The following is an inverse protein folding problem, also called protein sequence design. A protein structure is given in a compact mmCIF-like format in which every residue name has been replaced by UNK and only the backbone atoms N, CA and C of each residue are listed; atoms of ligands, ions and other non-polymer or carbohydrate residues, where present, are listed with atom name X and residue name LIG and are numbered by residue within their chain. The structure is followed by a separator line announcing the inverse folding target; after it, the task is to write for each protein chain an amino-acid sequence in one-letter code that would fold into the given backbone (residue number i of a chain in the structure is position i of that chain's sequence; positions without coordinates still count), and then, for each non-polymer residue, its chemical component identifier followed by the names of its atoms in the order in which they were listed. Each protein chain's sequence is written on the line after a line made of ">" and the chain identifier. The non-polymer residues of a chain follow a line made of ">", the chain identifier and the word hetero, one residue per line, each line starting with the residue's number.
data_IF_763022423263
#
_entry.id   IF_763022423263
#
_cell.length_a   1.000
_cell.length_b   1.000
_cell.length_c   1.000
_cell.angle_alpha   90.00
_cell.angle_beta   90.00
_cell.angle_gamma   90.00
#
_symmetry.space_group_name_H-M   'P 1'
#
loop_
_entity.id
_entity.type
_entity.pdbx_description
1 polymer ?
#
# COMPACT_ATOMS: atom_id res chain seq x y z
N UNK A 1 -8.60 33.55 9.26
CA UNK A 1 -7.54 34.45 8.42
C UNK A 1 -6.44 33.00 8.72
N UNK A 2 -5.67 33.50 10.16
CA UNK A 2 -5.17 32.05 10.39
C UNK A 2 -4.97 30.66 10.53
N UNK A 3 -6.35 29.89 9.87
CA UNK A 3 -6.30 28.61 9.89
C UNK A 3 -5.88 27.81 8.58
N UNK A 4 -6.55 29.27 7.78
CA UNK A 4 -6.52 29.09 6.10
C UNK A 4 -4.86 29.71 5.97
N UNK A 5 -4.24 30.31 6.33
CA UNK A 5 -2.55 30.55 6.33
C UNK A 5 -1.88 29.45 6.79
N UNK A 6 -2.18 28.75 7.99
CA UNK A 6 -1.80 27.71 8.64
C UNK A 6 -1.96 26.17 7.84
N UNK A 7 -3.18 26.06 7.03
CA UNK A 7 -3.27 24.99 6.26
C UNK A 7 -2.37 25.32 4.59
N UNK A 8 -2.38 26.29 4.41
CA UNK A 8 -1.75 26.85 2.83
C UNK A 8 -0.51 26.28 3.41
N UNK A 9 0.42 26.84 4.03
CA UNK A 9 1.41 26.64 4.65
C UNK A 9 2.36 24.84 5.09
N UNK A 10 0.68 24.55 5.98
CA UNK A 10 1.45 22.67 5.73
C UNK A 10 0.96 22.00 4.99
N UNK A 11 0.03 21.95 3.29
CA UNK A 11 0.10 22.03 2.09
C UNK A 11 1.76 22.07 1.31
N UNK A 12 2.11 23.52 1.43
CA UNK A 12 3.31 23.46 0.90
C UNK A 12 4.83 22.86 1.29
N UNK A 13 4.69 22.96 2.84
CA UNK A 13 5.72 22.11 3.35
C UNK A 13 5.41 20.60 2.35
N UNK A 14 4.30 20.44 3.14
CA UNK A 14 3.96 18.58 2.04
C UNK A 14 4.24 18.74 1.03
N UNK A 15 3.90 19.35 -0.07
CA UNK A 15 4.29 19.55 -1.51
C UNK A 15 5.76 19.46 -1.25
N UNK A 16 6.28 20.56 -0.77
CA UNK A 16 8.04 20.44 -1.24
C UNK A 16 8.62 19.28 -0.45
N UNK A 17 8.28 18.51 0.81
CA UNK A 17 8.79 17.14 0.86
C UNK A 17 8.46 16.41 0.30
N UNK A 18 7.12 16.03 -0.47
CA UNK A 18 7.01 15.01 -1.47
C UNK A 18 7.74 15.44 -2.74
N UNK A 19 7.83 16.72 -2.96
CA UNK A 19 9.26 17.11 -4.33
C UNK A 19 10.31 16.79 -4.05
N UNK A 20 10.98 16.88 -2.99
CA UNK A 20 12.28 16.39 -2.72
C UNK A 20 12.46 14.90 -2.80
N UNK A 21 10.96 13.92 -2.50
CA UNK A 21 11.36 12.76 -2.77
C UNK A 21 11.59 12.63 -4.33
N UNK A 22 11.00 13.20 -4.73
CA UNK A 22 11.10 12.68 -6.12
C UNK A 22 12.57 12.70 -6.90
N UNK A 23 13.21 13.94 -6.26
CA UNK A 23 14.75 13.98 -6.59
C UNK A 23 15.87 13.31 -6.50
N UNK A 24 15.24 11.79 -5.49
CA UNK A 24 15.55 11.06 -4.92
C UNK A 24 15.42 9.84 -5.38
N UNK A 25 14.47 9.75 -6.49
CA UNK A 25 14.40 8.00 -7.40
C UNK A 25 15.28 7.44 -8.04
N UNK A 26 15.09 6.07 -8.05
CA UNK A 26 16.80 5.70 -9.06
C UNK A 26 16.35 5.63 -10.21
N UNK A 27 17.06 6.15 -10.99
CA UNK A 27 17.45 5.91 -12.49
C UNK A 27 16.26 5.00 -12.98
N UNK A 28 15.87 4.89 -14.07
CA UNK A 28 14.86 3.74 -14.73
C UNK A 28 15.67 3.21 -14.97
N UNK A 29 15.31 1.39 -14.77
CA UNK A 29 16.30 0.04 -15.20
C UNK A 29 17.66 0.24 -14.41
N UNK A 30 17.82 0.98 -13.03
CA UNK A 30 18.78 0.43 -12.18
C UNK A 30 18.07 0.69 -10.89
N UNK A 31 17.87 -0.47 -10.69
CA UNK A 31 17.58 -1.06 -9.34
C UNK A 31 18.59 -1.05 -8.68
N UNK A 32 18.42 -0.63 -7.03
CA UNK A 32 19.54 -0.51 -5.74
C UNK A 32 19.78 -2.02 -5.28
N UNK A 33 18.88 -2.30 -4.07
CA UNK A 33 18.82 -3.62 -3.34
C UNK A 33 18.12 -4.41 -4.52
N UNK A 34 18.43 -5.75 -4.72
CA UNK A 34 17.39 -6.36 -5.60
C UNK A 34 17.44 -8.21 -5.18
N UNK A 35 18.26 -8.14 -3.61
CA UNK A 35 18.26 -9.74 -3.14
C UNK A 35 16.99 -10.04 -3.09
N UNK A 36 16.31 -9.33 -2.26
CA UNK A 36 14.63 -9.89 -2.41
C UNK A 36 13.95 -9.85 -3.64
N UNK A 37 14.03 -9.34 -4.55
CA UNK A 37 13.28 -9.31 -5.81
C UNK A 37 13.79 -10.80 -6.49
N UNK A 38 15.08 -10.75 -6.49
CA UNK A 38 15.89 -11.95 -7.37
C UNK A 38 15.66 -13.46 -6.23
N UNK A 39 15.43 -13.41 -5.20
CA UNK A 39 14.68 -14.30 -4.53
C UNK A 39 13.53 -14.81 -4.56
N UNK A 40 12.50 -13.83 -5.01
CA UNK A 40 10.99 -14.21 -5.14
C UNK A 40 10.88 -14.59 -6.94
N UNK A 41 12.00 -14.03 -7.58
CA UNK A 41 11.79 -13.99 -9.21
C UNK A 41 12.34 -15.84 -9.28
N UNK A 42 13.32 -16.11 -8.11
CA UNK A 42 14.21 -17.43 -8.70
C UNK A 42 13.34 -18.54 -7.78
N UNK A 43 12.78 -18.41 -6.93
CA UNK A 43 12.01 -19.35 -5.98
C UNK A 43 10.24 -19.13 -5.90
N UNK A 44 9.83 -18.59 -6.52
CA UNK A 44 7.87 -18.74 -6.77
C UNK A 44 7.22 -19.69 -7.00
N UNK A 45 8.11 -20.46 -7.82
CA UNK A 45 7.67 -21.52 -8.68
C UNK A 45 8.06 -22.97 -7.78
N UNK A 46 9.09 -22.74 -7.37
CA UNK A 46 9.70 -24.07 -6.69
C UNK A 46 8.88 -24.11 -4.92
N UNK A 47 9.15 -23.03 -4.57
CA UNK A 47 8.98 -22.67 -3.02
C UNK A 47 6.86 -23.21 -3.17
N UNK A 48 6.44 -22.55 -4.23
CA UNK A 48 5.06 -22.12 -3.89
C UNK A 48 4.31 -22.50 -5.33
N UNK A 49 4.93 -23.21 -5.95
CA UNK A 49 4.06 -23.72 -7.07
C UNK A 49 3.81 -22.68 -8.23
N UNK A 50 4.01 -21.29 -8.03
CA UNK A 50 3.37 -20.35 -8.45
C UNK A 50 4.19 -19.88 -9.40
N UNK A 51 3.44 -19.53 -10.64
CA UNK A 51 4.00 -19.67 -12.24
C UNK A 51 3.87 -17.64 -12.24
N UNK A 52 2.93 -17.09 -11.41
CA UNK A 52 2.63 -16.10 -11.33
C UNK A 52 3.21 -15.38 -9.89
N UNK A 53 4.56 -14.50 -10.25
CA UNK A 53 5.41 -14.35 -8.68
C UNK A 53 4.82 -13.33 -8.42
N UNK A 54 3.89 -12.86 -9.14
CA UNK A 54 2.61 -10.73 -8.52
C UNK A 54 1.93 -11.77 -7.54
N UNK A 55 0.87 -13.09 -7.72
CA UNK A 55 -0.03 -13.76 -6.91
C UNK A 55 0.73 -14.22 -6.03
N UNK A 56 2.40 -14.80 -6.25
CA UNK A 56 2.71 -15.44 -5.31
C UNK A 56 3.15 -14.38 -4.07
N UNK A 57 3.64 -13.29 -4.65
CA UNK A 57 4.30 -12.82 -3.19
C UNK A 57 3.19 -11.89 -2.32
N UNK A 58 1.66 -11.34 -3.09
CA UNK A 58 0.42 -11.09 -2.61
C UNK A 58 -0.19 -11.96 -1.42
N UNK A 59 -0.34 -13.59 -2.11
CA UNK A 59 -1.14 -14.28 -1.23
C UNK A 59 -0.12 -15.26 -0.37
N UNK A 60 0.91 -15.04 -1.23
CA UNK A 60 2.27 -16.41 -0.28
C UNK A 60 2.68 -15.96 0.89
N UNK A 61 3.79 -14.83 -0.05
CA UNK A 61 5.00 -14.26 0.49
C UNK A 61 4.64 -13.36 1.58
N UNK A 62 3.68 -12.52 1.09
CA UNK A 62 3.64 -10.97 1.95
C UNK A 62 1.71 -11.31 2.20
N UNK A 63 0.95 -12.68 2.22
CA UNK A 63 -0.52 -13.28 2.87
C UNK A 63 -1.39 -11.96 3.82
N UNK A 64 -0.27 -11.62 4.60
CA UNK A 64 -0.33 -10.81 6.21
C UNK A 64 -0.84 -9.62 5.18
N UNK A 65 -0.09 -9.09 4.44
CA UNK A 65 -0.81 -7.73 3.85
C UNK A 65 -1.99 -7.67 3.59
N UNK A 66 -1.98 -8.26 2.71
CA UNK A 66 -3.32 -9.02 1.80
C UNK A 66 -4.63 -9.05 3.07
N UNK A 67 -4.27 -10.16 3.71
CA UNK A 67 -5.32 -10.42 4.80
C UNK A 67 -5.65 -8.38 5.57
N UNK A 68 -4.98 -8.46 5.71
CA UNK A 68 -5.17 -6.53 6.96
C UNK A 68 -5.91 -6.01 5.90
N UNK A 69 -5.57 -5.77 3.89
CA UNK A 69 -6.44 -5.18 3.37
C UNK A 69 -7.57 -5.80 3.56
N UNK A 70 -7.60 -6.95 3.17
CA UNK A 70 -9.27 -7.43 3.28
C UNK A 70 -10.18 -7.54 4.79
N UNK A 71 -9.30 -6.96 5.88
CA UNK A 71 -10.19 -6.79 7.39
C UNK A 71 -10.57 -5.40 7.53
N UNK A 72 -9.88 -4.19 6.32
CA UNK A 72 -10.14 -3.16 6.43
C UNK A 72 -11.76 -2.86 5.29
N UNK A 73 -11.13 -3.96 4.52
CA UNK A 73 -12.48 -3.70 3.82
C UNK A 73 -13.73 -4.28 4.32
N UNK A 74 -13.61 -5.14 4.93
CA UNK A 74 -14.71 -5.48 5.83
C UNK A 74 -15.01 -4.95 6.92
N UNK A 75 -14.37 -4.70 8.04
CA UNK A 75 -14.31 -3.24 8.76
C UNK A 75 -15.27 -1.97 7.97
N UNK A 76 -15.06 -1.98 6.72
CA UNK A 76 -15.91 -0.69 6.20
C UNK A 76 -16.77 -1.23 5.89
N UNK A 77 -17.18 -2.13 5.27
CA UNK A 77 -18.74 -2.72 5.03
C UNK A 77 -19.52 -2.92 6.17
N UNK A 78 -18.71 -3.76 7.33
CA UNK A 78 -19.81 -3.76 8.67
C UNK A 78 -20.06 -2.15 9.01
N UNK A 79 -19.09 -0.89 8.96
CA UNK A 79 -19.16 -0.20 9.71
C UNK A 79 -20.73 0.63 8.57
N UNK A 80 -20.59 0.81 7.54
CA UNK A 80 -21.70 0.84 6.59
C UNK A 80 -23.10 0.48 6.83
N UNK A 81 -23.25 -0.86 7.23
CA UNK A 81 -23.90 -1.66 7.17
C UNK A 81 -24.82 -1.36 8.77
N UNK A 82 -23.53 -1.08 9.55
CA UNK A 82 -24.24 -0.93 11.47
C UNK A 82 -24.99 0.58 11.10
N UNK A 83 -24.08 1.72 10.27
CA UNK A 83 -24.88 3.01 9.99
C UNK A 83 -26.08 3.03 9.26
N UNK A 84 -26.15 2.15 8.47
CA UNK A 84 -27.51 2.61 7.71
C UNK A 84 -28.42 1.57 7.79
N UNK A 85 -28.45 0.34 9.01
CA UNK A 85 -29.70 -0.74 9.65
C UNK A 85 -30.90 0.36 10.18
N UNK A 86 -31.63 -0.14 9.65
CA UNK A 86 -33.35 0.72 10.14
C UNK A 86 -33.23 0.57 11.52
N UNK A 87 -33.26 1.61 12.81
CA UNK A 87 -33.64 1.24 13.67
C UNK A 87 -35.12 0.25 13.92
N UNK A 88 -34.66 -1.01 14.79
CA UNK A 88 -36.24 -1.46 15.11
C UNK A 88 -36.83 -0.82 15.95
N UNK A 89 -38.32 -0.91 15.08
CA UNK A 89 -39.62 0.08 16.15
C UNK A 89 -39.64 -0.60 17.19
#
# INVERSE_FOLDING_TARGET
>A
MKLKALFVAAALVMGGIAMTGLDRIHPFGKPNAVEMDEYYLTHALEDRSAENVVTSIVFDYRAFDTLGESAVLFTALCSVVALFRKGGN
#
